data_IF_233004096231
#
_entry.id   IF_233004096231
#
_cell.length_a   1.000
_cell.length_b   1.000
_cell.length_c   1.000
_cell.angle_alpha   90.00
_cell.angle_beta   90.00
_cell.angle_gamma   90.00
#
_symmetry.space_group_name_H-M   'P 1'
#
loop_
_entity.id
_entity.type
_entity.pdbx_description
1 polymer ?
#
# COMPACT_ATOMS: atom_id res chain seq x y z
N UNK A 1 49.60 62.41 39.14
CA UNK A 1 49.72 61.39 39.79
C UNK A 1 48.60 60.20 38.98
N UNK A 2 48.68 59.62 37.92
CA UNK A 2 47.62 58.69 37.67
C UNK A 2 47.42 57.36 38.04
N UNK A 3 45.87 57.14 38.36
CA UNK A 3 45.51 56.20 38.96
C UNK A 3 45.31 54.89 38.03
N UNK A 4 45.57 53.90 38.20
CA UNK A 4 46.06 52.51 37.73
C UNK A 4 44.39 51.76 37.86
N UNK A 5 43.95 51.42 35.64
CA UNK A 5 43.01 50.80 35.88
C UNK A 5 43.51 49.65 36.56
N UNK A 6 42.53 48.50 37.30
CA UNK A 6 42.64 47.25 37.41
C UNK A 6 41.33 46.14 36.58
N UNK A 7 42.36 45.47 35.48
CA UNK A 7 41.94 44.76 34.85
C UNK A 7 41.23 43.47 35.10
N UNK A 8 39.69 43.52 35.54
CA UNK A 8 39.32 42.36 36.62
C UNK A 8 39.48 40.85 35.29
N UNK A 9 40.40 40.11 36.23
CA UNK A 9 40.68 38.48 35.29
C UNK A 9 39.28 37.76 35.47
N UNK A 10 38.34 37.55 34.27
CA UNK A 10 37.67 36.35 34.59
C UNK A 10 38.24 34.88 35.05
N UNK A 11 37.10 34.41 36.41
CA UNK A 11 38.12 33.50 37.27
C UNK A 11 37.49 32.07 37.00
N UNK A 12 38.53 31.11 36.35
CA UNK A 12 38.27 29.64 35.62
C UNK A 12 36.95 29.08 36.01
N UNK A 13 36.42 29.27 36.67
CA UNK A 13 35.32 29.12 37.34
C UNK A 13 34.11 29.51 36.73
N UNK A 14 34.05 30.79 36.21
CA UNK A 14 33.08 31.37 35.28
C UNK A 14 33.00 30.64 33.66
N UNK A 15 34.69 30.73 33.02
CA UNK A 15 34.68 30.17 31.84
C UNK A 15 34.32 28.72 31.83
N UNK A 16 34.43 28.00 32.91
CA UNK A 16 33.88 26.11 32.72
C UNK A 16 31.96 26.17 32.51
N UNK A 17 31.48 26.98 34.15
CA UNK A 17 30.24 27.55 33.87
C UNK A 17 29.90 28.13 32.51
N UNK A 18 30.24 28.71 31.47
CA UNK A 18 29.86 29.05 30.29
C UNK A 18 30.03 27.85 29.06
N UNK A 19 30.63 27.51 29.12
CA UNK A 19 30.88 26.21 28.27
C UNK A 19 30.70 24.51 28.68
N UNK A 20 29.76 24.48 30.33
CA UNK A 20 28.93 23.47 30.16
C UNK A 20 27.20 23.87 29.81
N UNK A 21 27.07 25.49 29.97
CA UNK A 21 25.98 25.64 29.35
C UNK A 21 25.66 26.01 27.73
N UNK A 22 26.86 26.06 27.22
CA UNK A 22 26.45 26.21 25.82
C UNK A 22 26.58 24.51 25.49
N UNK A 23 27.55 23.96 25.91
CA UNK A 23 27.06 22.38 25.62
C UNK A 23 25.56 21.71 26.02
N UNK A 24 24.94 22.02 27.02
CA UNK A 24 24.01 22.03 27.23
C UNK A 24 22.97 22.09 26.26
N UNK A 25 23.04 23.76 25.45
CA UNK A 25 22.00 23.74 24.56
C UNK A 25 22.52 23.39 23.30
N UNK A 26 23.55 22.97 23.38
CA UNK A 26 23.54 22.48 21.88
C UNK A 26 23.39 21.02 21.88
N UNK A 27 23.14 20.40 22.76
CA UNK A 27 22.14 19.15 22.88
C UNK A 27 20.92 19.28 22.55
N UNK A 28 20.24 19.78 22.75
CA UNK A 28 19.17 20.36 22.27
C UNK A 28 18.43 20.57 21.03
N UNK A 29 19.54 20.34 19.92
CA UNK A 29 19.29 21.02 19.33
C UNK A 29 19.88 19.67 17.72
N UNK A 30 19.57 18.12 18.31
CA UNK A 30 19.27 17.37 17.06
C UNK A 30 17.84 17.67 16.52
N UNK A 31 17.93 18.05 14.79
CA UNK A 31 17.10 18.01 14.15
C UNK A 31 16.22 16.32 14.82
N UNK A 32 15.10 16.55 14.84
CA UNK A 32 14.18 15.82 14.98
C UNK A 32 14.00 14.87 13.13
N UNK A 33 14.82 13.66 13.08
CA UNK A 33 14.37 12.54 11.85
C UNK A 33 13.01 12.65 11.78
N UNK A 34 12.46 13.23 10.61
CA UNK A 34 10.93 12.98 10.82
C UNK A 34 10.66 11.18 10.64
N UNK A 35 9.51 11.03 11.86
CA UNK A 35 8.99 9.71 11.69
C UNK A 35 8.93 9.44 10.53
N UNK A 36 9.74 8.09 9.46
CA UNK A 36 9.21 7.48 8.53
C UNK A 36 7.46 7.14 8.81
N UNK A 37 6.59 7.69 7.82
CA UNK A 37 5.01 7.90 7.99
C UNK A 37 4.73 6.10 8.28
N UNK A 38 4.57 5.51 9.70
CA UNK A 38 4.27 4.53 9.39
C UNK A 38 3.41 3.60 8.65
N UNK A 39 3.69 2.41 8.45
CA UNK A 39 2.43 1.77 7.39
C UNK A 39 0.87 1.60 7.68
N UNK A 40 0.22 2.06 7.79
CA UNK A 40 -1.45 2.06 8.13
C UNK A 40 -1.66 0.10 8.55
N UNK A 41 -2.43 0.22 9.78
CA UNK A 41 -2.54 -1.16 10.16
C UNK A 41 -3.69 -1.70 9.35
N UNK A 42 -4.28 -2.50 7.98
CA UNK A 42 -5.12 -3.30 7.24
C UNK A 42 -5.27 -4.19 7.28
N UNK A 43 -6.47 -5.08 6.17
CA UNK A 43 -6.81 -6.16 6.23
C UNK A 43 -5.49 -6.92 4.77
N UNK A 44 -5.34 -7.65 5.22
CA UNK A 44 -4.05 -8.29 3.99
C UNK A 44 -4.49 -9.99 3.43
N UNK A 45 -4.64 -9.98 2.28
CA UNK A 45 -5.09 -11.28 2.06
C UNK A 45 -4.36 -12.38 1.87
N UNK A 46 -4.86 -13.69 2.78
CA UNK A 46 -3.87 -14.89 2.36
C UNK A 46 -4.75 -15.43 1.00
N UNK A 47 -3.80 -16.73 0.67
CA UNK A 47 -3.97 -17.04 -0.21
C UNK A 47 -4.62 -18.36 -0.29
N UNK A 48 -5.74 -17.92 -1.51
CA UNK A 48 -6.98 -19.20 -1.56
C UNK A 48 -6.49 -20.31 -2.23
N UNK A 49 -6.49 -22.12 -0.74
CA UNK A 49 -5.91 -23.43 -1.42
C UNK A 49 -7.24 -24.12 -1.36
N UNK A 50 -8.69 -23.55 -1.59
CA UNK A 50 -9.93 -24.58 -1.38
C UNK A 50 -9.77 -24.61 -0.12
N UNK A 51 -9.51 -23.79 1.26
CA UNK A 51 -9.69 -24.47 2.77
C UNK A 51 -11.07 -24.10 3.08
N UNK A 52 -11.80 -23.33 2.34
CA UNK A 52 -13.00 -22.63 3.11
C UNK A 52 -14.50 -22.46 1.75
N UNK A 53 -15.43 -22.53 2.47
CA UNK A 53 -16.64 -22.55 2.08
C UNK A 53 -17.12 -21.41 0.86
N UNK A 54 -16.67 -21.25 0.03
CA UNK A 54 -16.81 -20.39 -0.78
C UNK A 54 -17.94 -19.75 -0.57
N UNK A 55 -19.41 -20.10 -0.69
CA UNK A 55 -20.76 -19.41 -0.40
C UNK A 55 -20.73 -19.02 0.33
N UNK A 56 -19.92 -18.58 1.59
CA UNK A 56 -19.79 -16.92 2.87
C UNK A 56 -19.15 -16.30 2.21
N UNK A 57 -18.69 -16.21 0.88
CA UNK A 57 -17.62 -15.17 0.74
C UNK A 57 -18.32 -14.17 0.03
N UNK A 58 -18.21 -12.83 -0.20
CA UNK A 58 -18.46 -12.24 -1.16
C UNK A 58 -17.16 -11.95 -2.13
N UNK A 59 -17.44 -12.22 -4.02
CA UNK A 59 -16.34 -12.37 -4.79
C UNK A 59 -16.36 -11.12 -5.79
N UNK A 60 -14.96 -10.57 -5.65
CA UNK A 60 -14.89 -9.65 -6.73
C UNK A 60 -13.52 -9.84 -7.04
N UNK A 61 -13.16 -9.12 -8.72
CA UNK A 61 -12.37 -8.98 -8.93
C UNK A 61 -11.02 -8.22 -8.29
N UNK A 62 -9.98 -9.05 -8.67
CA UNK A 62 -8.76 -8.33 -7.99
C UNK A 62 -8.26 -7.71 -9.30
N UNK A 63 -8.18 -6.60 -8.67
CA UNK A 63 -7.45 -5.04 -9.27
C UNK A 63 -5.54 -5.10 -9.86
N UNK A 64 -5.33 -5.23 -10.68
CA UNK A 64 -4.03 -5.30 -10.98
C UNK A 64 -3.88 -3.41 -11.08
N UNK A 65 -3.31 -2.74 -9.55
CA UNK A 65 -3.68 -1.31 -9.56
C UNK A 65 -2.42 -0.64 -8.44
N UNK A 66 -3.01 0.13 -7.83
CA UNK A 66 -2.07 1.31 -6.40
C UNK A 66 -2.83 0.60 -5.19
N UNK A 67 -2.58 -0.14 -4.52
CA UNK A 67 -3.31 0.51 -3.28
C UNK A 67 -3.23 1.58 -2.46
N UNK A 68 -3.97 2.07 -2.48
CA UNK A 68 -4.66 3.22 -1.57
C UNK A 68 -5.13 3.41 -0.57
N UNK A 69 -4.87 3.89 0.85
CA UNK A 69 -5.81 4.37 2.07
C UNK A 69 -6.05 5.46 2.04
N UNK A 70 -6.80 6.69 2.60
CA UNK A 70 -7.34 7.18 2.69
C UNK A 70 -7.81 7.38 3.90
N UNK A 71 -7.29 8.04 5.10
CA UNK A 71 -7.72 8.25 6.28
C UNK A 71 -8.71 9.64 6.26
N UNK A 72 -9.75 10.11 5.69
CA UNK A 72 -10.13 11.10 5.68
C UNK A 72 -9.64 12.62 5.37
N UNK A 73 -8.04 12.68 4.96
CA UNK A 73 -7.26 13.67 4.82
C UNK A 73 -6.55 13.51 4.10
N UNK A 74 -5.62 12.34 3.82
CA UNK A 74 -4.67 12.11 2.89
C UNK A 74 -4.59 10.85 2.20
N UNK A 75 -4.04 10.43 1.11
CA UNK A 75 -4.01 9.48 0.65
C UNK A 75 -2.55 8.77 0.65
N UNK A 76 -2.42 7.32 1.06
CA UNK A 76 -1.48 6.73 1.19
C UNK A 76 -1.25 5.73 0.42
N UNK A 77 0.47 5.38 0.05
CA UNK A 77 0.45 3.89 -0.09
C UNK A 77 0.82 3.00 1.33
N UNK A 78 0.01 1.61 0.64
CA UNK A 78 0.14 0.66 1.86
C UNK A 78 1.96 0.56 2.56
N UNK A 79 2.28 1.30 2.51
CA UNK A 79 4.41 1.64 3.15
C UNK A 79 3.88 3.15 3.82
N UNK A 80 2.99 3.49 3.72
CA UNK A 80 2.39 4.84 4.72
C UNK A 80 2.84 5.93 4.30
N UNK A 81 3.91 6.16 3.03
CA UNK A 81 4.50 7.01 2.34
C UNK A 81 2.79 7.95 1.61
N UNK A 82 2.80 9.15 1.62
CA UNK A 82 2.05 9.94 0.74
C UNK A 82 1.76 9.50 -0.21
N UNK A 83 0.62 10.13 -0.77
CA UNK A 83 0.33 9.89 -2.61
C UNK A 83 0.32 11.38 -2.64
N UNK A 84 1.07 11.89 -3.07
CA UNK A 84 0.49 13.30 -4.34
C UNK A 84 -0.36 13.30 -5.34
N UNK A 85 -1.92 13.21 -4.88
CA UNK A 85 -2.85 13.82 -6.29
C UNK A 85 -3.24 15.13 -5.87
N UNK A 86 -3.80 15.23 -7.08
CA UNK A 86 -4.85 16.34 -7.46
C UNK A 86 -5.33 17.13 -6.40
N UNK A 87 -5.65 18.08 -5.90
CA UNK A 87 -6.10 18.79 -4.97
C UNK A 87 -7.73 18.65 -5.07
N UNK A 88 -8.55 18.54 -6.91
CA UNK A 88 -9.72 18.34 -7.39
C UNK A 88 -9.65 16.73 -7.08
N UNK A 89 -9.47 15.91 -6.69
CA UNK A 89 -9.00 14.25 -6.95
C UNK A 89 -9.41 14.25 -5.04
N UNK A 90 -8.66 14.65 -4.41
CA UNK A 90 -8.84 14.80 -2.79
C UNK A 90 -9.68 15.16 -2.58
N UNK A 91 -10.27 16.40 -2.83
CA UNK A 91 -11.48 17.34 -2.72
C UNK A 91 -12.53 16.38 -2.54
N UNK A 92 -12.78 15.53 -3.54
CA UNK A 92 -14.22 15.25 -3.78
C UNK A 92 -13.68 13.73 -3.33
N UNK A 93 -13.20 13.43 -2.14
CA UNK A 93 -13.27 12.20 -1.26
C UNK A 93 -13.78 12.61 0.23
N UNK A 94 -14.73 11.03 0.63
CA UNK A 94 -15.37 12.05 1.84
C UNK A 94 -14.45 11.70 3.23
N UNK A 95 -15.12 12.96 3.99
CA UNK A 95 -14.09 12.60 4.92
C UNK A 95 -14.16 11.69 6.29
N UNK A 96 -13.91 9.92 5.65
CA UNK A 96 -13.84 9.16 6.49
C UNK A 96 -12.89 8.24 5.64
N UNK A 97 -12.61 6.89 6.58
CA UNK A 97 -11.08 6.34 5.77
C UNK A 97 -11.87 5.22 4.95
N UNK A 98 -11.18 4.96 3.70
CA UNK A 98 -11.25 4.44 2.51
C UNK A 98 -10.32 3.27 2.58
N UNK A 99 -10.22 2.48 1.89
CA UNK A 99 -9.52 1.35 1.04
C UNK A 99 -9.77 0.93 0.00
N UNK A 100 -8.89 1.13 -0.80
CA UNK A 100 -8.99 0.90 -2.18
C UNK A 100 -7.53 0.68 -2.71
N UNK A 101 -8.49 0.46 -4.45
CA UNK A 101 -6.97 0.56 -5.64
C UNK A 101 -7.68 1.49 -6.68
N UNK A 102 -5.87 2.56 -6.35
CA UNK A 102 -5.71 3.08 -7.80
C UNK A 102 -6.00 2.28 -9.08
N UNK A 103 -6.37 3.00 -9.92
CA UNK A 103 -6.85 1.67 -10.98
C UNK A 103 -7.14 2.69 -12.54
N UNK A 104 -6.44 2.26 -13.57
CA UNK A 104 -6.71 2.85 -15.14
C UNK A 104 -6.86 1.45 -15.41
N UNK A 105 -7.63 0.30 -15.38
CA UNK A 105 -8.15 -0.64 -16.58
C UNK A 105 -6.76 -1.51 -16.74
N UNK A 106 -7.32 -2.97 -17.05
CA UNK A 106 -6.39 -4.43 -16.99
C UNK A 106 -5.09 -3.91 -17.92
N UNK A 107 -4.21 -4.07 -17.32
CA UNK A 107 -2.54 -4.25 -18.31
C UNK A 107 -2.18 -2.88 -18.21
N UNK A 108 -2.68 -1.71 -16.96
CA UNK A 108 -2.35 -0.27 -17.35
C UNK A 108 -1.24 -0.11 -15.73
N UNK A 109 -1.01 -1.22 -15.26
CA UNK A 109 -0.20 -0.90 -13.81
C UNK A 109 0.99 -0.24 -14.08
N UNK A 110 1.78 -0.53 -14.80
CA UNK A 110 3.40 0.40 -14.98
C UNK A 110 2.89 1.46 -15.07
N UNK A 111 1.97 1.71 -16.01
CA UNK A 111 1.45 3.53 -16.35
C UNK A 111 1.18 4.02 -15.36
N UNK A 112 0.37 3.49 -14.50
CA UNK A 112 -0.51 3.97 -13.48
C UNK A 112 0.67 3.91 -12.25
N UNK A 113 1.30 2.84 -12.10
CA UNK A 113 2.23 3.03 -11.13
C UNK A 113 3.46 4.42 -11.37
N UNK A 114 3.83 4.58 -12.81
CA UNK A 114 4.36 5.95 -12.82
C UNK A 114 3.82 6.87 -12.56
N UNK A 115 2.24 7.53 -12.95
CA UNK A 115 1.56 8.41 -12.45
C UNK A 115 1.71 8.60 -10.85
N UNK A 116 1.29 7.86 -10.15
CA UNK A 116 1.18 7.48 -8.72
C UNK A 116 1.81 8.10 -7.93
N UNK A 117 3.14 7.60 -8.39
CA UNK A 117 4.73 8.36 -7.90
C UNK A 117 5.22 9.29 -8.16
N UNK A 118 4.67 10.22 -8.80
CA UNK A 118 5.00 11.44 -9.08
C UNK A 118 5.18 12.50 -8.03
N UNK A 119 6.40 12.92 -8.00
CA UNK A 119 6.47 14.03 -6.48
C UNK A 119 5.14 15.32 -6.93
N UNK A 120 4.80 15.78 -8.15
CA UNK A 120 4.10 16.80 -8.72
C UNK A 120 3.09 15.78 -9.56
N UNK A 121 1.89 15.67 -9.05
CA UNK A 121 0.65 15.05 -9.99
C UNK A 121 0.62 15.98 -11.29
N UNK A 122 0.39 15.39 -12.32
CA UNK A 122 -0.18 15.78 -13.55
C UNK A 122 -1.67 15.53 -13.36
N UNK A 123 -2.25 17.03 -13.92
CA UNK A 123 -3.97 16.74 -13.68
C UNK A 123 -4.80 15.58 -15.18
N UNK A 124 -4.34 15.82 -16.13
CA UNK A 124 -4.52 14.90 -17.35
C UNK A 124 -4.21 13.75 -17.33
N UNK A 125 -3.10 12.86 -16.32
CA UNK A 125 -3.13 11.67 -16.31
C UNK A 125 -4.07 11.17 -15.39
N UNK A 126 -4.25 12.00 -13.92
CA UNK A 126 -4.88 11.47 -12.87
C UNK A 126 -7.02 11.35 -13.35
N UNK A 127 -7.14 12.16 -14.59
CA UNK A 127 -8.09 12.04 -14.71
C UNK A 127 -8.51 11.24 -15.65
N UNK A 128 -7.60 9.99 -15.74
CA UNK A 128 -7.92 8.63 -15.86
C UNK A 128 -7.40 7.62 -14.82
N UNK A 129 -7.30 7.85 -13.64
CA UNK A 129 -7.30 7.17 -12.22
C UNK A 129 -8.87 6.68 -12.16
N UNK A 130 -9.13 5.77 -11.64
CA UNK A 130 -10.34 5.61 -10.50
C UNK A 130 -9.75 5.15 -9.27
N UNK A 131 -10.43 5.14 -8.11
CA UNK A 131 -10.07 5.05 -6.99
C UNK A 131 -11.36 3.87 -6.84
N UNK A 132 -10.92 2.97 -6.98
CA UNK A 132 -11.61 1.56 -6.76
C UNK A 132 -12.06 1.13 -5.11
N UNK A 133 -13.06 1.30 -4.45
CA UNK A 133 -13.36 1.16 -3.17
C UNK A 133 -13.90 -0.54 -2.52
N UNK A 134 -12.87 -1.17 -1.95
CA UNK A 134 -12.87 -2.45 -1.12
C UNK A 134 -13.40 -2.54 0.20
N UNK A 135 -12.86 -1.79 1.04
CA UNK A 135 -13.52 -1.84 2.21
C UNK A 135 -13.39 -0.16 3.07
N UNK A 136 -13.92 0.17 4.06
CA UNK A 136 -13.77 1.12 5.05
C UNK A 136 -13.43 0.52 6.43
N UNK A 137 -12.13 0.85 6.00
CA UNK A 137 -11.45 0.61 7.58
C UNK A 137 -11.94 1.71 9.04
N UNK A 138 -12.27 0.16 9.96
CA UNK A 138 -12.41 0.66 11.48
C UNK A 138 -13.98 1.06 11.22
N UNK A 139 -14.64 0.50 10.04
CA UNK A 139 -16.51 0.87 10.49
C UNK A 139 -16.83 -0.46 11.11
N UNK A 140 -17.99 -0.68 11.62
CA UNK A 140 -18.69 -1.90 12.54
C UNK A 140 -19.42 -2.48 11.52
N UNK A 141 -19.99 -3.49 11.78
CA UNK A 141 -20.58 -4.74 11.36
C UNK A 141 -20.20 -5.85 10.36
N UNK A 142 -20.59 -6.24 9.84
CA UNK A 142 -20.06 -7.47 8.83
C UNK A 142 -19.49 -6.91 7.58
N UNK A 143 -18.91 -7.72 7.11
CA UNK A 143 -18.11 -7.08 5.66
C UNK A 143 -19.47 -6.98 4.62
N UNK A 144 -20.74 -7.41 4.36
CA UNK A 144 -21.78 -7.25 3.65
C UNK A 144 -22.39 -6.30 4.09
N UNK A 145 -22.40 -5.43 5.36
CA UNK A 145 -23.22 -4.44 5.32
C UNK A 145 -21.89 -3.33 4.80
N UNK A 146 -21.36 -3.32 5.21
CA UNK A 146 -19.60 -2.57 4.88
C UNK A 146 -19.69 -2.24 3.25
N UNK A 147 -19.92 -3.49 2.81
CA UNK A 147 -20.03 -3.49 1.48
C UNK A 147 -20.94 -2.48 0.57
N UNK A 148 -22.34 -2.81 1.56
CA UNK A 148 -23.36 -1.72 1.22
C UNK A 148 -23.34 -0.78 1.35
N UNK A 149 -22.48 0.34 2.42
CA UNK A 149 -22.25 1.42 2.83
C UNK A 149 -21.19 2.00 2.25
N UNK A 150 -20.19 0.67 1.39
CA UNK A 150 -18.99 1.65 0.33
C UNK A 150 -20.49 1.80 -1.00
N UNK A 151 -20.98 1.18 -1.36
CA UNK A 151 -22.11 1.34 -2.89
C UNK A 151 -22.83 2.83 -1.95
N UNK A 152 -23.40 3.18 -0.88
CA UNK A 152 -23.82 4.26 -0.61
C UNK A 152 -23.18 5.60 -0.79
N UNK A 153 -21.61 5.26 0.22
CA UNK A 153 -20.51 6.32 0.22
C UNK A 153 -20.12 6.83 -1.46
N UNK A 154 -19.90 5.77 -2.09
CA UNK A 154 -20.07 6.52 -3.70
C UNK A 154 -20.47 7.09 -4.57
N UNK A 155 -22.03 6.66 -3.94
CA UNK A 155 -23.16 7.70 -4.50
C UNK A 155 -23.36 8.37 -4.01
N UNK A 156 -22.95 8.76 -2.88
CA UNK A 156 -23.38 10.11 -2.17
C UNK A 156 -22.03 11.12 -2.18
N UNK A 157 -21.29 10.64 -2.54
CA UNK A 157 -19.63 11.02 -2.87
C UNK A 157 -20.24 12.11 -4.49
N UNK A 158 -20.84 11.29 -5.21
CA UNK A 158 -21.43 12.11 -6.88
C UNK A 158 -19.85 12.57 -7.91
N UNK A 159 -19.31 11.52 -7.52
CA UNK A 159 -17.78 11.69 -8.54
C UNK A 159 -17.02 10.94 -9.13
N UNK A 160 -17.02 11.22 -10.84
CA UNK A 160 -16.82 10.27 -11.73
C UNK A 160 -15.52 9.13 -11.58
N UNK A 161 -14.60 9.38 -10.76
CA UNK A 161 -13.30 8.61 -10.35
C UNK A 161 -13.51 7.76 -9.10
N UNK A 162 -14.41 8.37 -8.14
CA UNK A 162 -14.33 7.08 -6.91
C UNK A 162 -15.80 6.06 -7.29
N UNK A 163 -15.43 4.68 -7.09
CA UNK A 163 -16.29 3.48 -7.82
C UNK A 163 -16.11 2.97 -6.55
N UNK A 164 -17.31 1.82 -6.35
CA UNK A 164 -17.18 0.71 -5.49
C UNK A 164 -16.63 -0.64 -6.64
N UNK A 165 -15.80 -1.06 -5.79
CA UNK A 165 -15.30 -3.12 -6.43
C UNK A 165 -16.77 -3.66 -6.64
N UNK A 166 -16.89 -4.12 -7.26
CA UNK A 166 -18.48 -4.71 -8.07
C UNK A 166 -18.34 -6.39 -6.85
N UNK A 167 -19.37 -6.16 -5.71
CA UNK A 167 -19.18 -7.58 -5.24
C UNK A 167 -20.22 -8.68 -5.97
N UNK A 168 -20.11 -9.65 -5.77
CA UNK A 168 -20.94 -10.75 -6.20
C UNK A 168 -20.63 -12.28 -5.53
N UNK A 169 -22.03 -12.99 -5.45
CA UNK A 169 -21.58 -14.13 -4.54
C UNK A 169 -21.70 -15.61 -5.57
N UNK A 170 -20.86 -16.57 -5.10
CA UNK A 170 -20.74 -17.77 -5.66
C UNK A 170 -21.36 -18.74 -5.04
N UNK A 171 -22.18 -19.95 -5.36
CA UNK A 171 -22.72 -21.08 -4.58
C UNK A 171 -21.77 -22.08 -4.56
N UNK A 172 -20.89 -22.40 -5.02
CA UNK A 172 -20.00 -23.27 -5.05
C UNK A 172 -18.17 -22.76 -5.80
N UNK A 173 -17.26 -24.01 -5.95
CA UNK A 173 -16.23 -24.26 -6.07
C UNK A 173 -15.96 -23.94 -6.96
N UNK A 174 -16.93 -24.79 -8.38
CA UNK A 174 -16.98 -24.40 -9.87
C UNK A 174 -17.23 -23.14 -10.13
N UNK A 175 -18.46 -22.88 -9.80
CA UNK A 175 -18.79 -21.24 -10.58
C UNK A 175 -17.69 -20.45 -9.86
N UNK A 176 -17.04 -20.44 -9.02
CA UNK A 176 -16.16 -19.75 -8.67
C UNK A 176 -14.73 -19.63 -8.77
N UNK A 177 -14.76 -20.99 -9.93
CA UNK A 177 -13.36 -21.37 -11.23
C UNK A 177 -14.08 -20.89 -12.54
N UNK A 178 -15.65 -20.89 -12.80
CA UNK A 178 -15.76 -20.73 -13.79
C UNK A 178 -15.39 -18.78 -13.97
N UNK A 179 -15.80 -18.48 -12.98
CA UNK A 179 -15.92 -16.68 -12.44
C UNK A 179 -14.10 -16.34 -12.55
N UNK A 180 -13.32 -17.17 -12.13
CA UNK A 180 -11.93 -17.01 -12.32
C UNK A 180 -11.69 -17.28 -13.76
N UNK A 181 -11.67 -17.93 -14.74
CA UNK A 181 -11.23 -18.44 -15.84
C UNK A 181 -11.94 -16.79 -16.66
N UNK A 182 -13.49 -16.39 -16.57
CA UNK A 182 -14.21 -15.31 -17.23
C UNK A 182 -12.59 -13.97 -17.07
N UNK A 183 -12.68 -13.95 -15.99
CA UNK A 183 -11.95 -12.89 -15.76
C UNK A 183 -10.50 -12.94 -16.03
N UNK A 184 -9.45 -13.75 -16.12
CA UNK A 184 -8.55 -14.10 -16.46
C UNK A 184 -8.45 -14.16 -18.26
N UNK A 185 -9.21 -14.98 -18.84
CA UNK A 185 -9.70 -14.63 -20.14
C UNK A 185 -9.80 -13.19 -20.89
N UNK A 186 -10.42 -12.09 -19.76
CA UNK A 186 -10.67 -10.92 -20.05
C UNK A 186 -9.26 -9.93 -19.65
N UNK A 187 -8.26 -10.23 -19.24
CA UNK A 187 -7.13 -9.98 -18.86
C UNK A 187 -7.31 -9.55 -17.33
N UNK A 188 -7.96 -9.96 -16.68
CA UNK A 188 -7.63 -9.05 -15.16
C UNK A 188 -6.92 -10.83 -14.37
N UNK A 189 -6.33 -10.14 -12.86
CA UNK A 189 -5.06 -10.88 -12.50
C UNK A 189 -6.27 -11.87 -11.13
N UNK A 190 -6.93 -11.93 -11.42
CA UNK A 190 -7.15 -12.98 -10.15
C UNK A 190 -9.14 -12.52 -9.24
N UNK A 191 -9.32 -13.06 -8.69
CA UNK A 191 -10.37 -13.06 -7.70
C UNK A 191 -10.07 -12.35 -6.45
N UNK A 192 -10.77 -11.96 -5.34
CA UNK A 192 -10.35 -11.68 -4.49
C UNK A 192 -11.81 -12.26 -3.82
N UNK A 193 -11.77 -12.94 -2.70
CA UNK A 193 -13.04 -13.77 -1.44
C UNK A 193 -12.77 -12.76 -0.53
N UNK A 194 -14.24 -12.08 0.57
CA UNK A 194 -14.35 -11.51 1.61
C UNK A 194 -15.47 -12.13 2.02
N UNK A 195 -14.81 -12.73 3.67
CA UNK A 195 -16.07 -13.62 4.15
C UNK A 195 -17.09 -12.46 4.44
N UNK A 196 -18.42 -12.34 3.74
CA UNK A 196 -19.34 -11.76 4.01
C UNK A 196 -19.83 -11.24 5.31
N UNK A 197 -19.77 -12.14 6.88
CA UNK A 197 -20.30 -12.05 7.74
C UNK A 197 -18.87 -11.56 8.68
N UNK A 198 -17.75 -11.11 8.22
CA UNK A 198 -16.76 -10.98 8.69
C UNK A 198 -16.84 -9.83 9.26
N UNK A 199 -16.42 -8.99 10.89
CA UNK A 199 -15.85 -8.02 11.23
C UNK A 199 -14.92 -6.89 10.58
N UNK A 200 -15.12 -6.06 10.49
CA UNK A 200 -13.04 -5.21 10.13
C UNK A 200 -11.95 -5.79 10.89
N UNK A 201 -11.27 -6.48 10.30
CA UNK A 201 -9.95 -6.80 11.11
C UNK A 201 -8.84 -6.10 10.51
N UNK A 202 -7.57 -5.65 10.72
CA UNK A 202 -6.33 -6.04 10.16
C UNK A 202 -5.18 -6.95 10.37
N UNK A 203 -4.13 -7.16 9.48
CA UNK A 203 -3.57 -8.21 9.57
C UNK A 203 -3.50 -9.45 8.38
N UNK A 204 -3.47 -10.17 8.58
CA UNK A 204 -3.59 -11.76 7.74
C UNK A 204 -4.89 -12.57 8.61
N UNK A 205 -5.70 -13.09 7.32
CA UNK A 205 -6.53 -14.35 8.37
C UNK A 205 -7.29 -14.66 6.92
N UNK A 206 -8.32 -16.13 6.90
CA UNK A 206 -9.29 -16.65 6.42
C UNK A 206 -9.90 -15.16 5.77
N UNK A 207 -10.28 -14.59 6.65
CA UNK A 207 -11.46 -13.43 6.41
C UNK A 207 -11.53 -12.45 4.93
N UNK A 208 -10.33 -12.52 4.38
CA UNK A 208 -9.64 -11.84 2.64
C UNK A 208 -8.88 -12.68 2.15
N UNK A 209 -9.00 -13.57 1.45
CA UNK A 209 -8.53 -14.47 0.50
C UNK A 209 -7.83 -13.97 -0.81
N UNK A 210 -6.78 -13.89 -1.49
CA UNK A 210 -6.97 -14.18 -3.22
C UNK A 210 -6.40 -15.03 -3.87
N UNK A 211 -6.89 -15.18 -4.87
CA UNK A 211 -7.15 -16.37 -6.01
C UNK A 211 -6.47 -16.04 -7.21
N UNK A 212 -5.41 -16.17 -7.71
CA UNK A 212 -4.73 -16.28 -8.92
C UNK A 212 -4.77 -17.48 -9.72
N UNK A 213 -4.66 -17.02 -11.25
CA UNK A 213 -4.72 -18.69 -12.00
C UNK A 213 -3.12 -19.15 -12.08
N UNK A 214 -2.40 -18.59 -10.89
CA UNK A 214 -0.43 -19.30 -10.95
C UNK A 214 -1.02 -19.55 -9.45
N UNK A 215 -0.18 -20.37 -8.91
CA UNK A 215 0.09 -20.90 -7.68
C UNK A 215 1.30 -20.00 -7.44
N UNK A 216 1.86 -19.42 -6.30
CA UNK A 216 2.72 -19.03 -6.09
C UNK A 216 3.30 -20.50 -5.27
N UNK A 217 4.78 -20.39 -6.40
CA UNK A 217 5.49 -21.46 -6.25
C UNK A 217 6.79 -21.39 -5.38
N UNK A 218 7.32 -21.98 -4.06
CA UNK A 218 8.79 -22.05 -3.49
C UNK A 218 9.90 -22.84 -4.33
N UNK A 219 10.99 -22.22 -4.54
CA UNK A 219 12.13 -22.34 -5.67
C UNK A 219 13.85 -22.33 -4.85
N UNK A 220 14.15 -23.47 -4.72
CA UNK A 220 15.82 -23.50 -4.00
C UNK A 220 16.73 -22.27 -4.71
N UNK A 221 17.05 -20.95 -4.35
CA UNK A 221 17.94 -20.80 -5.18
C UNK A 221 19.52 -21.22 -5.04
N UNK A 222 19.58 -22.29 -6.47
CA UNK A 222 21.09 -22.66 -6.79
C UNK A 222 22.18 -22.33 -7.29
N UNK A 223 21.82 -20.84 -7.74
CA UNK A 223 22.96 -19.84 -8.15
C UNK A 223 22.85 -18.54 -8.54
N UNK A 224 23.76 -17.85 -8.60
CA UNK A 224 23.72 -16.69 -8.94
C UNK A 224 23.91 -16.12 -10.50
N UNK A 225 23.59 -15.68 -11.22
CA UNK A 225 24.02 -15.10 -12.25
C UNK A 225 24.48 -13.47 -12.37
N UNK A 226 25.40 -13.66 -13.13
CA UNK A 226 25.69 -11.71 -13.17
C UNK A 226 24.97 -11.02 -14.10
N UNK A 227 25.27 -9.55 -13.70
CA UNK A 227 24.50 -8.59 -14.59
C UNK A 227 25.24 -8.50 -15.88
N UNK A 228 24.73 -7.95 -17.18
CA UNK A 228 25.26 -7.52 -17.99
C UNK A 228 25.25 -5.89 -18.64
N UNK A 229 26.12 -5.60 -19.43
CA UNK A 229 25.81 -4.33 -19.75
C UNK A 229 26.33 -3.27 -18.20
N UNK A 230 25.17 -2.31 -17.80
CA UNK A 230 25.05 -1.36 -17.07
C UNK A 230 25.12 -2.00 -15.66
N UNK A 231 24.58 -3.33 -16.10
CA UNK A 231 24.09 -4.03 -14.39
C UNK A 231 25.48 -4.77 -14.03
N UNK A 232 26.69 -4.74 -14.77
CA UNK A 232 28.00 -5.51 -14.66
C UNK A 232 28.41 -5.20 -13.36
N UNK A 233 28.58 -6.75 -12.52
CA UNK A 233 29.17 -6.22 -11.04
C UNK A 233 28.27 -6.64 -9.69
N UNK A 234 26.75 -6.50 -10.42
CA UNK A 234 25.65 -6.48 -9.76
C UNK A 234 25.01 -8.41 -9.86
N UNK A 235 24.28 -8.58 -9.15
CA UNK A 235 23.52 -9.94 -9.32
C UNK A 235 22.30 -9.37 -10.48
N UNK A 236 22.38 -10.02 -11.45
CA UNK A 236 21.53 -10.04 -12.82
C UNK A 236 20.57 -11.05 -12.33
N UNK A 237 20.79 -12.29 -12.22
CA UNK A 237 19.43 -12.43 -11.89
C UNK A 237 20.08 -14.21 -10.74
N UNK A 238 18.28 -15.23 -10.09
CA UNK A 238 18.81 -16.00 -9.35
C UNK A 238 18.49 -17.44 -10.18
N UNK A 239 19.29 -18.02 -10.26
CA UNK A 239 19.23 -19.37 -10.34
C UNK A 239 18.60 -20.24 -9.74
N UNK A 240 16.55 -20.94 -9.38
CA UNK A 240 16.27 -21.64 -8.67
C UNK A 240 16.46 -22.85 -9.56
N UNK A 241 15.55 -23.62 -8.51
CA UNK A 241 15.36 -24.92 -8.39
C UNK A 241 13.96 -25.32 -8.04
N UNK A 242 12.77 -25.81 -8.61
CA UNK A 242 11.66 -25.92 -8.59
C UNK A 242 11.33 -26.82 -7.50
N UNK A 243 10.39 -27.42 -6.91
CA UNK A 243 10.23 -28.83 -6.58
C UNK A 243 9.95 -29.50 -6.58
N UNK A 244 9.66 -29.95 -8.21
CA UNK A 244 9.71 -30.73 -9.33
C UNK A 244 10.86 -31.30 -10.21
N UNK A 245 11.79 -30.30 -9.74
CA UNK A 245 13.05 -30.41 -9.69
C UNK A 245 13.57 -29.72 -11.39
N UNK A 246 12.83 -28.96 -11.78
CA UNK A 246 13.03 -27.85 -12.93
C UNK A 246 13.55 -26.63 -12.42
N UNK A 247 14.93 -26.10 -13.30
CA UNK A 247 15.85 -25.18 -13.01
C UNK A 247 15.26 -24.29 -14.10
N UNK A 248 15.09 -23.04 -13.09
CA UNK A 248 15.03 -21.79 -14.45
C UNK A 248 15.86 -20.58 -13.93
N UNK A 249 15.98 -19.54 -13.79
CA UNK A 249 16.61 -18.23 -13.87
C UNK A 249 15.30 -17.01 -13.55
N UNK A 250 15.63 -16.38 -12.65
CA UNK A 250 14.62 -15.45 -12.04
C UNK A 250 15.29 -14.07 -12.50
N UNK A 251 15.15 -13.34 -13.39
CA UNK A 251 15.76 -12.05 -13.61
C UNK A 251 15.30 -11.00 -12.47
N UNK A 252 16.32 -10.16 -11.89
CA UNK A 252 15.83 -8.77 -10.66
C UNK A 252 15.86 -7.65 -11.27
#
# INVERSE_FOLDING_TARGET
MPGRRGASGRTKAEVIGLLRTLLLAFALALPAIPAGAEAPAILLAEVYRNQVDVAQYLVSEKLDGVRAIWDGQTLRFRSGRTINAPAWFLAGLPRRPLDGELWMGRGTFERLSGIVRREVPDDGDWRQVRYMIFELPGAPGTFAERAERIRETVRLANVPWLREIEQFRVVDRDSLKKRMREVVKAGGEGLMLHRADAPYETGRSDVLLKMKPWDDAEAVVVGHLPGKGRHAGQLGALRVRAEDGREFSLGT
#
